data_IF_622306119129
#
_entry.id   IF_622306119129
#
_cell.length_a   1.000
_cell.length_b   1.000
_cell.length_c   1.000
_cell.angle_alpha   90.00
_cell.angle_beta   90.00
_cell.angle_gamma   90.00
#
_symmetry.space_group_name_H-M   'P 1'
#
loop_
_entity.id
_entity.type
_entity.pdbx_description
1 polymer ?
#
# COMPACT_ATOMS: atom_id res chain seq x y z
N UNK A 1 7.12 -22.53 1.89
CA UNK A 1 7.06 -21.58 0.63
C UNK A 1 6.03 -21.16 0.28
N UNK A 2 5.02 -21.98 -0.71
CA UNK A 2 4.27 -21.58 -1.12
C UNK A 2 2.55 -20.79 -0.58
N UNK A 3 2.44 -21.29 0.62
CA UNK A 3 1.91 -20.25 1.47
C UNK A 3 2.25 -19.17 2.14
N UNK A 4 3.45 -18.85 1.96
CA UNK A 4 4.20 -17.58 2.81
C UNK A 4 3.92 -15.76 2.20
N UNK A 5 3.75 -16.54 0.68
CA UNK A 5 3.12 -14.88 0.04
C UNK A 5 1.47 -14.91 0.25
N UNK A 6 0.60 -16.01 0.03
CA UNK A 6 -0.63 -15.58 0.70
C UNK A 6 -0.67 -15.39 1.93
N UNK A 7 -0.10 -15.89 2.98
CA UNK A 7 -0.23 -15.44 4.56
C UNK A 7 -0.26 -13.93 4.22
N UNK A 8 1.16 -13.50 3.79
CA UNK A 8 1.58 -12.35 3.88
C UNK A 8 0.96 -10.96 3.55
N UNK A 9 -0.27 -11.35 2.39
CA UNK A 9 -1.09 -10.60 1.65
C UNK A 9 -2.47 -10.56 2.89
N UNK A 10 -2.65 -11.93 3.46
CA UNK A 10 -3.81 -11.94 4.20
C UNK A 10 -3.50 -10.71 5.67
N UNK A 11 -2.11 -10.46 6.29
CA UNK A 11 -1.84 -9.95 7.27
C UNK A 11 -1.60 -8.14 6.24
N UNK A 12 -1.64 -7.83 5.57
CA UNK A 12 -1.34 -7.22 4.57
C UNK A 12 -2.94 -6.39 4.76
N UNK A 13 -4.02 -7.09 4.14
CA UNK A 13 -5.49 -6.87 4.27
C UNK A 13 -5.68 -6.65 5.51
N UNK A 14 -5.52 -6.85 6.81
CA UNK A 14 -5.66 -6.97 7.98
C UNK A 14 -4.92 -6.05 8.68
N UNK A 15 -3.78 -5.09 8.39
CA UNK A 15 -3.62 -4.13 8.95
C UNK A 15 -4.26 -2.79 7.65
N UNK A 16 -4.98 -2.95 6.76
CA UNK A 16 -5.84 -2.06 5.98
C UNK A 16 -7.11 -0.96 6.71
N UNK A 17 -6.62 -1.70 7.83
CA UNK A 17 -8.07 -0.89 9.13
C UNK A 17 -8.18 0.90 9.25
N UNK A 18 -7.04 1.44 8.63
CA UNK A 18 -7.39 2.80 8.46
C UNK A 18 -7.51 3.07 7.46
N UNK A 19 -7.28 2.66 6.12
CA UNK A 19 -8.08 3.01 4.77
C UNK A 19 -9.57 2.86 4.62
N UNK A 20 -9.95 1.84 5.60
CA UNK A 20 -11.24 1.20 5.83
C UNK A 20 -11.93 2.66 5.99
N UNK A 21 -11.28 2.81 7.29
CA UNK A 21 -12.21 4.01 8.16
C UNK A 21 -12.11 4.62 6.91
N UNK A 22 -11.21 5.50 6.17
CA UNK A 22 -10.86 6.56 5.87
C UNK A 22 -12.35 6.72 4.64
N UNK A 23 -12.18 5.38 3.95
CA UNK A 23 -13.41 4.92 2.99
C UNK A 23 -14.91 5.30 3.06
N UNK A 24 -15.09 4.74 4.45
CA UNK A 24 -16.35 4.72 4.79
C UNK A 24 -16.98 6.10 5.08
N UNK A 25 -15.98 7.17 5.51
CA UNK A 25 -16.01 8.34 6.14
C UNK A 25 -16.23 8.75 4.87
N UNK A 26 -15.61 9.11 3.74
CA UNK A 26 -16.01 9.35 2.45
C UNK A 26 -17.19 8.85 1.59
N UNK A 27 -17.33 7.58 1.87
CA UNK A 27 -18.73 7.01 1.22
C UNK A 27 -19.84 7.57 2.23
N UNK A 28 -20.32 8.24 3.34
CA UNK A 28 -21.17 8.78 4.42
C UNK A 28 -21.34 10.42 3.83
N UNK A 29 -19.98 11.38 3.40
CA UNK A 29 -20.26 12.08 2.70
C UNK A 29 -20.85 12.76 1.12
N UNK A 30 -20.96 11.25 0.78
CA UNK A 30 -21.85 11.90 -0.69
C UNK A 30 -23.13 12.18 -0.07
N UNK A 31 -23.34 13.14 -1.32
CA UNK A 31 -25.11 13.92 -1.19
C UNK A 31 -25.67 13.11 -1.58
N UNK A 32 -26.88 12.50 -0.61
CA UNK A 32 -28.00 11.93 -0.84
C UNK A 32 -28.73 12.45 -1.83
N UNK A 33 -28.79 14.05 -2.41
CA UNK A 33 -29.68 14.53 -3.34
C UNK A 33 -29.27 13.43 -4.53
N UNK A 34 -28.10 13.20 -4.77
CA UNK A 34 -27.04 13.02 -5.97
C UNK A 34 -28.08 11.41 -6.25
N UNK A 35 -28.26 10.54 -4.98
CA UNK A 35 -28.55 9.26 -5.57
C UNK A 35 -30.56 9.54 -5.68
N UNK A 36 -31.25 10.68 -4.98
CA UNK A 36 -32.38 10.63 -5.38
C UNK A 36 -32.69 11.19 -6.56
N UNK A 37 -31.78 12.60 -7.22
CA UNK A 37 -31.79 12.45 -8.57
C UNK A 37 -31.55 11.54 -9.39
N UNK A 38 -30.84 10.74 -9.59
CA UNK A 38 -30.19 9.83 -10.15
C UNK A 38 -31.33 8.15 -10.24
N UNK A 39 -31.95 8.24 -9.14
CA UNK A 39 -33.56 7.18 -9.19
C UNK A 39 -34.33 7.87 -10.08
N UNK A 40 -34.88 9.32 -9.97
CA UNK A 40 -35.97 10.47 -10.92
C UNK A 40 -35.50 9.98 -12.59
N UNK A 41 -33.97 9.52 -12.60
CA UNK A 41 -34.08 9.07 -14.06
C UNK A 41 -33.93 7.84 -14.64
N UNK A 42 -34.57 7.23 -13.42
CA UNK A 42 -34.25 5.56 -13.68
C UNK A 42 -33.15 5.03 -13.43
N UNK A 43 -31.87 5.62 -12.78
CA UNK A 43 -30.79 4.77 -12.55
C UNK A 43 -31.52 3.36 -11.71
N UNK A 44 -30.65 2.17 -12.11
CA UNK A 44 -30.40 1.18 -11.02
C UNK A 44 -29.42 1.06 -10.15
N UNK A 45 -29.41 0.28 -9.40
CA UNK A 45 -28.35 0.57 -7.97
C UNK A 45 -27.27 0.17 -8.41
N UNK A 46 -26.96 -0.47 -9.41
CA UNK A 46 -24.79 -0.75 -9.83
C UNK A 46 -24.57 0.45 -10.61
N UNK A 47 -25.98 1.51 -11.61
CA UNK A 47 -25.43 2.54 -12.07
C UNK A 47 -24.96 3.47 -11.29
N UNK A 48 -26.04 3.73 -9.98
CA UNK A 48 -25.61 4.40 -8.67
C UNK A 48 -24.23 4.47 -8.32
N UNK A 49 -24.21 3.14 -8.03
CA UNK A 49 -22.37 2.74 -7.20
C UNK A 49 -21.28 3.57 -8.86
N UNK A 50 -21.46 3.32 -10.07
CA UNK A 50 -20.24 3.67 -10.63
C UNK A 50 -20.40 4.68 -10.64
N UNK A 51 -21.46 5.37 -11.00
CA UNK A 51 -21.85 6.86 -11.73
C UNK A 51 -22.09 7.85 -10.76
N UNK A 52 -22.18 7.92 -9.13
CA UNK A 52 -22.81 8.55 -8.68
C UNK A 52 -21.75 8.36 -7.74
N UNK A 53 -21.74 7.24 -6.37
CA UNK A 53 -20.61 7.24 -5.52
C UNK A 53 -19.15 6.83 -6.20
N UNK A 54 -18.60 6.29 -7.22
CA UNK A 54 -17.69 5.99 -6.96
C UNK A 54 -16.73 7.74 -7.49
N UNK A 55 -17.61 8.11 -8.71
CA UNK A 55 -17.06 9.55 -8.63
C UNK A 55 -16.50 10.53 -7.77
N UNK A 56 -17.50 10.41 -6.45
CA UNK A 56 -17.92 11.34 -5.45
C UNK A 56 -16.60 10.70 -4.67
N UNK A 57 -16.37 9.58 -4.61
CA UNK A 57 -14.70 9.56 -3.90
C UNK A 57 -13.56 8.84 -4.22
N UNK A 58 -13.24 9.37 -5.64
CA UNK A 58 -12.34 9.62 -6.35
C UNK A 58 -10.98 10.57 -5.59
N UNK A 59 -11.13 11.37 -5.19
CA UNK A 59 -10.64 12.07 -4.53
C UNK A 59 -9.59 10.73 -3.15
N UNK A 60 -10.25 10.36 -2.58
CA UNK A 60 -9.78 9.63 -1.56
C UNK A 60 -9.50 7.95 -1.75
N UNK A 61 -10.07 7.52 -2.61
CA UNK A 61 -9.32 6.57 -3.66
C UNK A 61 -8.14 6.75 -4.02
N UNK A 62 -7.92 7.79 -4.75
CA UNK A 62 -6.28 7.87 -5.34
C UNK A 62 -5.92 8.32 -4.36
N UNK A 63 -5.81 8.99 -2.62
CA UNK A 63 -4.71 8.92 -1.88
C UNK A 63 -4.78 7.95 -1.09
N UNK A 64 -5.72 7.01 -1.19
CA UNK A 64 -5.70 5.38 -0.53
C UNK A 64 -4.88 4.85 -1.32
N UNK A 65 -4.60 4.76 -2.48
CA UNK A 65 -3.95 4.31 -3.65
C UNK A 65 -2.08 4.47 -3.42
N UNK A 66 -2.03 6.05 -3.78
CA UNK A 66 -0.54 6.82 -3.10
C UNK A 66 0.21 6.45 -2.09
N UNK A 67 -0.61 6.48 -1.10
CA UNK A 67 -0.04 5.88 0.31
C UNK A 67 0.23 4.15 0.29
N UNK A 68 -0.78 3.42 -0.37
CA UNK A 68 -0.30 2.64 -0.23
C UNK A 68 0.56 1.81 -1.13
N UNK A 69 0.70 2.35 -2.13
CA UNK A 69 2.09 1.93 -3.11
C UNK A 69 3.09 2.43 -2.44
N UNK A 70 3.06 3.61 -1.44
CA UNK A 70 4.25 4.16 -0.96
C UNK A 70 4.74 3.12 0.08
N UNK A 71 4.04 2.32 1.00
CA UNK A 71 3.62 1.67 1.68
C UNK A 71 3.98 0.85 1.31
N UNK A 72 3.79 -0.05 -0.02
CA UNK A 72 4.42 -1.12 -0.57
C UNK A 72 6.06 -1.57 -0.92
N UNK A 73 5.99 0.08 -1.15
CA UNK A 73 7.78 0.18 -1.33
C UNK A 73 8.12 0.01 -0.30
N UNK A 74 8.03 0.42 1.29
CA UNK A 74 8.35 0.16 2.42
C UNK A 74 8.11 -0.54 2.94
N UNK A 75 7.76 -1.41 2.60
CA UNK A 75 7.41 -2.89 3.33
C UNK A 75 8.57 -3.56 3.88
N UNK A 76 8.52 -3.50 5.23
CA UNK A 76 9.44 -4.53 6.25
C UNK A 76 9.10 -4.46 7.43
N UNK A 77 8.60 -3.72 8.42
CA UNK A 77 7.89 -4.36 9.26
C UNK A 77 7.09 -5.75 9.17
N UNK A 78 6.38 -6.01 8.88
CA UNK A 78 5.25 -6.91 8.32
C UNK A 78 5.95 -7.61 7.72
N UNK A 79 6.82 -7.90 6.85
CA UNK A 79 7.45 -8.75 6.01
C UNK A 79 8.58 -9.46 7.30
N UNK A 80 8.83 -8.59 8.18
CA UNK A 80 10.28 -8.86 9.04
C UNK A 80 9.08 -9.91 10.28
N UNK A 81 8.37 -9.57 10.64
CA UNK A 81 7.73 -10.11 11.68
C UNK A 81 6.91 -11.21 10.99
N UNK A 82 6.46 -11.57 9.43
CA UNK A 82 5.53 -12.47 9.44
C UNK A 82 6.90 -13.63 9.31
N UNK A 83 8.23 -13.07 8.88
CA UNK A 83 9.26 -13.79 8.60
C UNK A 83 9.74 -14.35 9.51
N UNK A 84 9.90 -13.65 10.87
CA UNK A 84 9.99 -14.31 12.08
C UNK A 84 9.34 -15.22 12.62
N UNK A 85 7.89 -14.81 12.57
CA UNK A 85 7.13 -15.83 13.35
C UNK A 85 6.89 -17.07 12.49
N UNK A 86 7.13 -17.15 11.32
CA UNK A 86 7.17 -18.19 10.31
C UNK A 86 8.22 -18.96 10.35
N UNK A 87 9.02 -18.40 11.01
CA UNK A 87 10.42 -18.87 11.73
C UNK A 87 10.33 -20.05 12.78
N UNK A 88 9.28 -19.56 13.59
CA UNK A 88 9.30 -20.35 15.38
C UNK A 88 9.78 -19.41 15.99
N UNK A 89 9.84 -17.80 15.58
CA UNK A 89 10.63 -17.10 17.08
C UNK A 89 9.45 -15.72 16.49
N UNK A 90 9.32 -15.62 18.10
CA UNK A 90 8.48 -14.10 18.40
C UNK A 90 9.71 -12.81 18.60
N UNK A 91 10.66 -12.69 18.18
CA UNK A 91 11.62 -11.81 18.18
C UNK A 91 12.07 -11.53 16.76
N UNK A 92 12.10 -10.19 16.60
CA UNK A 92 12.11 -9.83 15.47
C UNK A 92 13.99 -9.51 15.65
N UNK A 93 15.07 -9.76 14.98
CA UNK A 93 16.23 -9.03 14.85
C UNK A 93 17.27 -9.75 16.22
N UNK A 94 16.68 -10.81 16.73
CA UNK A 94 18.02 -11.73 17.85
C UNK A 94 19.00 -12.48 16.46
N UNK A 95 19.90 -11.87 15.78
CA UNK A 95 20.74 -12.67 15.40
C UNK A 95 21.01 -12.21 13.81
N UNK A 96 21.15 -10.90 13.65
CA UNK A 96 21.29 -9.92 12.58
C UNK A 96 21.01 -10.84 11.38
N UNK A 97 19.69 -10.61 10.63
CA UNK A 97 18.81 -10.81 9.83
C UNK A 97 18.51 -12.62 9.30
N UNK A 98 19.28 -13.32 10.46
CA UNK A 98 18.91 -14.58 10.21
C UNK A 98 17.47 -14.96 9.98
N UNK A 99 16.42 -14.60 10.36
CA UNK A 99 15.20 -14.68 10.35
C UNK A 99 14.54 -14.05 8.90
N UNK A 100 15.26 -12.47 8.62
CA UNK A 100 14.37 -12.43 7.51
C UNK A 100 14.17 -13.03 6.19
N UNK A 101 13.09 -12.82 5.65
CA UNK A 101 12.95 -13.83 4.02
C UNK A 101 12.38 -14.77 4.56
N UNK A 102 12.81 -15.76 5.04
CA UNK A 102 12.33 -17.17 5.89
C UNK A 102 10.99 -17.02 5.58
N UNK A 103 10.48 -18.53 4.81
CA UNK A 103 10.83 -19.31 4.22
C UNK A 103 11.86 -19.25 3.40
N UNK A 104 13.46 -19.54 3.12
CA UNK A 104 14.11 -19.48 1.68
C UNK A 104 14.17 -17.94 0.90
N UNK A 105 14.65 -17.69 1.50
CA UNK A 105 13.92 -15.63 1.03
C UNK A 105 12.92 -15.56 0.00
N UNK A 106 11.90 -16.41 0.45
CA UNK A 106 10.58 -16.11 -0.37
C UNK A 106 9.75 -14.87 0.29
N UNK A 107 9.71 -14.26 1.90
CA UNK A 107 8.99 -12.97 2.02
C UNK A 107 10.16 -11.76 1.97
N UNK A 108 11.63 -12.24 1.42
CA UNK A 108 12.67 -11.13 1.76
C UNK A 108 12.31 -10.07 0.54
N UNK A 109 11.67 -8.52 1.45
CA UNK A 109 11.37 -7.47 0.74
C UNK A 109 13.48 -6.24 0.45
N UNK A 110 12.77 -5.50 -0.40
CA UNK A 110 13.98 -4.61 -0.89
C UNK A 110 14.56 -3.67 0.27
N UNK A 111 13.52 -3.81 1.16
CA UNK A 111 14.33 -3.17 2.53
C UNK A 111 14.69 -3.98 3.46
N UNK A 112 14.09 -5.06 3.66
CA UNK A 112 14.88 -5.58 4.33
C UNK A 112 16.22 -6.31 4.00
N UNK A 113 16.54 -6.49 2.87
CA UNK A 113 17.60 -6.79 1.99
C UNK A 113 19.34 -5.52 2.47
N UNK A 114 18.46 -4.41 1.93
CA UNK A 114 19.14 -3.09 2.94
C UNK A 114 19.32 -3.16 4.04
N UNK A 115 18.35 -3.76 4.56
CA UNK A 115 18.93 -4.00 6.46
C UNK A 115 19.94 -4.37 6.52
N UNK A 116 19.97 -6.36 6.13
CA UNK A 116 21.03 -7.11 6.33
C UNK A 116 22.30 -6.29 5.88
N UNK A 117 22.47 -5.97 4.28
CA UNK A 117 23.41 -5.17 3.83
C UNK A 117 24.62 -3.95 4.98
N UNK A 118 23.47 -3.24 5.56
CA UNK A 118 24.13 -2.32 6.30
C UNK A 118 24.08 -2.75 7.63
N UNK A 119 23.46 -3.20 8.67
CA UNK A 119 23.47 -4.05 9.81
C UNK A 119 23.99 -4.78 10.16
N UNK A 120 23.68 -5.92 9.57
CA UNK A 120 24.32 -7.39 9.85
C UNK A 120 26.05 -7.46 9.01
N UNK A 121 25.99 -6.91 7.64
CA UNK A 121 27.35 -6.88 6.86
C UNK A 121 28.23 -6.05 7.01
N UNK A 122 27.85 -5.01 7.62
CA UNK A 122 28.39 -3.44 8.26
C UNK A 122 28.34 -2.89 7.23
N UNK A 123 28.32 -3.02 6.04
CA UNK A 123 28.43 -2.34 4.55
C UNK A 123 27.10 -0.83 4.64
N UNK A 124 27.57 -0.13 5.82
CA UNK A 124 26.62 1.08 5.56
C UNK A 124 26.72 1.96 4.43
N UNK A 125 27.96 1.92 3.84
CA UNK A 125 27.98 2.80 2.68
C UNK A 125 27.51 2.21 1.36
N UNK A 126 27.18 1.04 1.11
CA UNK A 126 26.90 0.24 -0.20
C UNK A 126 24.91 0.64 0.46
N UNK A 127 24.66 0.28 1.70
CA UNK A 127 22.93 -0.03 2.25
C UNK A 127 22.38 1.49 2.09
N UNK A 128 23.62 2.89 2.05
CA UNK A 128 23.08 4.14 2.18
C UNK A 128 22.75 3.95 0.45
N UNK A 129 23.49 3.36 -0.53
CA UNK A 129 23.04 4.33 -1.34
C UNK A 129 22.43 3.08 -2.33
N UNK A 130 22.15 1.66 -1.60
CA UNK A 130 20.39 0.76 -2.16
C UNK A 130 19.29 1.91 -1.27
N UNK A 131 19.49 2.53 -0.28
CA UNK A 131 18.22 3.58 0.08
C UNK A 131 18.18 4.86 -1.15
N UNK A 132 18.78 5.37 -1.33
CA UNK A 132 19.18 6.30 -2.65
C UNK A 132 18.28 5.58 -3.82
N UNK A 133 18.46 4.41 -4.33
CA UNK A 133 18.36 4.00 -5.09
C UNK A 133 16.45 3.58 -5.11
N UNK A 134 16.35 3.06 -3.99
CA UNK A 134 15.05 2.92 -3.32
C UNK A 134 14.10 4.56 -3.59
N UNK A 135 14.45 5.27 -2.76
CA UNK A 135 13.78 6.96 -2.75
C UNK A 135 13.42 7.09 -4.43
N UNK A 136 14.43 7.16 -5.21
CA UNK A 136 14.39 7.37 -7.09
C UNK A 136 13.13 6.98 -7.47
N UNK A 137 13.14 5.65 -7.12
CA UNK A 137 12.18 4.57 -8.11
C UNK A 137 10.82 4.99 -7.17
N UNK A 138 10.81 5.19 -5.78
CA UNK A 138 9.53 5.91 -5.11
C UNK A 138 9.27 6.75 -5.61
N UNK A 139 9.65 8.09 -5.89
CA UNK A 139 9.67 9.45 -5.98
C UNK A 139 9.11 9.03 -7.79
N UNK A 140 9.61 8.28 -8.59
CA UNK A 140 9.42 8.01 -10.13
C UNK A 140 7.55 7.29 -10.06
N UNK A 141 7.39 6.44 -9.21
CA UNK A 141 6.44 5.53 -9.04
C UNK A 141 5.13 6.91 -8.41
N UNK A 142 5.77 7.52 -7.80
CA UNK A 142 4.66 8.49 -7.29
C UNK A 142 4.66 9.11 -8.20
N UNK A 143 5.59 9.89 -8.93
CA UNK A 143 5.37 10.90 -9.69
C UNK A 143 4.95 10.70 -11.27
N UNK A 144 4.64 9.39 -11.83
CA UNK A 144 3.57 8.86 -12.53
C UNK A 144 2.15 8.60 -11.96
N UNK A 145 2.65 8.37 -10.89
CA UNK A 145 0.76 8.06 -10.63
C UNK A 145 -0.19 9.16 -10.17
N UNK A 146 0.75 10.20 -10.36
CA UNK A 146 0.13 12.16 -9.61
C UNK A 146 -0.10 12.17 -11.33
N UNK A 147 0.61 12.03 -12.46
CA UNK A 147 0.36 12.30 -13.40
C UNK A 147 -0.71 12.04 -13.90
N UNK A 148 -0.94 10.57 -13.74
CA UNK A 148 -2.18 9.70 -14.38
C UNK A 148 -3.27 10.50 -13.77
N UNK A 149 -3.35 10.56 -12.57
CA UNK A 149 -4.40 11.10 -11.51
C UNK A 149 -4.88 12.70 -12.01
N UNK A 150 -3.89 13.68 -12.34
CA UNK A 150 -4.19 14.87 -12.70
C UNK A 150 -4.73 14.81 -14.46
N UNK A 151 -4.55 14.16 -15.18
CA UNK A 151 -5.47 13.77 -15.90
C UNK A 151 -6.61 13.37 -15.73
N UNK A 152 -7.26 12.73 -15.04
CA UNK A 152 -8.44 12.63 -14.79
C UNK A 152 -8.95 13.12 -14.07
N UNK A 153 -9.02 14.63 -13.35
CA UNK A 153 -9.65 15.96 -12.76
C UNK A 153 -9.09 16.97 -13.58
N UNK A 154 -9.03 17.07 -15.16
CA UNK A 154 -9.68 18.45 -15.79
C UNK A 154 -10.69 19.37 -14.94
N UNK A 155 -10.57 19.77 -14.14
CA UNK A 155 -12.37 20.92 -13.75
C UNK A 155 -11.64 21.30 -12.28
N UNK A 156 -10.42 22.11 -12.30
CA UNK A 156 -10.50 23.54 -11.42
C UNK A 156 -9.57 24.70 -12.51
N UNK A 157 -9.85 24.38 -13.76
CA UNK A 157 -8.69 25.31 -14.26
C UNK A 157 -9.94 26.11 -15.28
N UNK A 158 -10.88 26.67 -14.64
CA UNK A 158 -11.76 27.94 -15.66
C UNK A 158 -12.91 28.42 -14.78
#
# INVERSE_FOLDING_TARGET
PAWSKPSLLLLGVWVMGDVMIIFLASLLDVPQELYEAASLDGAKSWQKGWFVTLPAIVPVLVFSVITGVIAALQYFTEAAVASSVASGRATVGEGGGATLGYPDNSLLTYTEWLYVRGFSNYQLGYASALAVVLFVVASVVLLVLLRRVRAFTPEEAS
#
